data_IF_188276481043
#
_entry.id   IF_188276481043
#
_cell.length_a   1.000
_cell.length_b   1.000
_cell.length_c   1.000
_cell.angle_alpha   90.00
_cell.angle_beta   90.00
_cell.angle_gamma   90.00
#
_symmetry.space_group_name_H-M   'P 1'
#
loop_
_entity.id
_entity.type
_entity.pdbx_description
1 polymer ?
#
# COMPACT_ATOMS: atom_id res chain seq x y z
N UNK A 1 -4.65 -7.49 -11.53
CA UNK A 1 -3.35 -8.25 -11.78
C UNK A 1 -3.10 -8.25 -10.53
N UNK A 2 -2.42 -10.16 -10.79
CA UNK A 2 -2.28 -10.43 -9.10
C UNK A 2 -0.70 -9.68 -9.05
N UNK A 3 -0.79 -9.50 -7.65
CA UNK A 3 0.55 -9.40 -6.78
C UNK A 3 1.81 -10.12 -6.55
N UNK A 4 2.75 -9.98 -7.46
CA UNK A 4 3.78 -11.09 -7.81
C UNK A 4 4.92 -10.54 -6.58
N UNK A 5 5.40 -11.32 -5.77
CA UNK A 5 5.94 -11.30 -4.82
C UNK A 5 7.51 -12.09 -5.39
N UNK A 6 8.77 -11.44 -4.98
CA UNK A 6 9.73 -12.43 -5.85
C UNK A 6 10.00 -13.74 -4.38
N UNK A 7 10.94 -14.14 -5.29
CA UNK A 7 11.11 -16.20 -4.57
C UNK A 7 11.48 -15.36 -2.99
N UNK A 8 12.45 -14.65 -2.58
CA UNK A 8 13.19 -14.59 -1.50
C UNK A 8 12.23 -14.21 -0.40
N UNK A 9 11.24 -13.28 -1.16
CA UNK A 9 10.23 -12.51 -0.34
C UNK A 9 8.81 -13.81 0.24
N UNK A 10 8.33 -14.01 -0.92
CA UNK A 10 8.12 -15.67 -1.08
C UNK A 10 8.27 -16.37 0.20
N UNK A 11 9.87 -17.49 -0.21
CA UNK A 11 9.95 -18.09 1.12
C UNK A 11 9.99 -17.51 2.64
N UNK A 12 10.35 -16.21 2.57
CA UNK A 12 10.18 -15.58 4.03
C UNK A 12 8.99 -15.37 4.72
N UNK A 13 7.99 -14.73 3.40
CA UNK A 13 6.45 -15.20 4.16
C UNK A 13 6.19 -16.53 4.69
N UNK A 14 6.28 -17.60 3.88
CA UNK A 14 5.72 -18.94 4.13
C UNK A 14 6.61 -19.04 5.36
N UNK A 15 7.92 -18.86 5.76
CA UNK A 15 8.15 -19.44 7.20
C UNK A 15 7.86 -18.40 8.17
N UNK A 16 6.55 -17.23 8.17
CA UNK A 16 6.65 -16.20 8.86
C UNK A 16 5.23 -16.96 9.41
N UNK A 17 4.42 -17.38 7.81
CA UNK A 17 3.08 -18.07 8.24
C UNK A 17 2.91 -18.90 9.10
N UNK A 18 3.82 -20.19 8.28
CA UNK A 18 4.53 -21.38 9.63
C UNK A 18 4.35 -20.88 10.87
N UNK A 19 5.19 -20.01 11.47
CA UNK A 19 5.10 -19.60 12.44
C UNK A 19 4.26 -18.91 12.91
N UNK A 20 3.83 -18.49 12.34
CA UNK A 20 2.61 -17.87 13.18
C UNK A 20 1.15 -19.03 13.42
N UNK A 21 0.93 -19.81 12.90
CA UNK A 21 0.23 -20.60 12.89
C UNK A 21 0.44 -21.71 14.00
N UNK A 22 1.37 -21.93 14.16
CA UNK A 22 2.23 -22.69 15.00
C UNK A 22 1.93 -21.84 16.88
N UNK A 23 2.23 -20.70 16.29
CA UNK A 23 2.75 -19.73 17.91
C UNK A 23 1.08 -19.19 18.41
N UNK A 24 0.38 -19.05 17.66
CA UNK A 24 -0.81 -18.49 17.68
C UNK A 24 -2.08 -19.24 17.52
N UNK A 25 -2.06 -20.63 17.06
CA UNK A 25 -3.52 -21.02 16.65
C UNK A 25 -3.23 -22.83 16.66
N UNK A 26 -1.68 -23.30 17.71
CA UNK A 26 -1.42 -24.79 17.97
C UNK A 26 -1.76 -25.88 16.68
N UNK A 27 -1.62 -25.02 15.39
CA UNK A 27 -1.54 -25.89 14.07
C UNK A 27 -0.08 -25.84 13.75
N UNK A 28 0.49 -27.18 13.18
CA UNK A 28 1.96 -26.77 12.93
C UNK A 28 1.36 -27.22 11.01
N UNK A 29 1.42 -26.13 10.13
CA UNK A 29 1.67 -26.36 9.07
C UNK A 29 2.81 -26.30 8.13
N UNK A 30 2.40 -27.07 7.40
CA UNK A 30 3.13 -27.11 6.28
C UNK A 30 3.82 -26.47 5.05
N UNK A 31 5.03 -26.24 4.34
CA UNK A 31 5.06 -25.16 3.70
C UNK A 31 4.13 -25.28 2.40
N UNK A 32 2.95 -26.64 1.89
CA UNK A 32 2.10 -26.43 1.12
C UNK A 32 0.89 -25.63 1.43
N UNK A 33 0.21 -25.78 2.85
CA UNK A 33 -0.94 -25.11 3.45
C UNK A 33 -0.41 -23.57 3.62
N UNK A 34 0.85 -23.49 4.06
CA UNK A 34 1.22 -21.89 4.31
C UNK A 34 1.58 -21.31 2.57
N UNK A 35 1.86 -22.02 1.82
CA UNK A 35 1.63 -21.79 0.44
C UNK A 35 0.37 -21.27 -0.57
N UNK A 36 -0.76 -22.35 -0.07
CA UNK A 36 -2.25 -21.87 -0.48
C UNK A 36 -2.41 -20.77 0.15
N UNK A 37 -2.34 -20.45 1.58
CA UNK A 37 -2.63 -19.97 2.90
C UNK A 37 -1.83 -18.11 1.83
N UNK A 38 -0.86 -18.33 1.49
CA UNK A 38 -0.44 -17.07 0.99
C UNK A 38 -1.29 -16.50 -0.34
N UNK A 39 -1.41 -17.61 -1.24
CA UNK A 39 -1.73 -17.21 -2.85
C UNK A 39 -3.24 -16.93 -2.20
N UNK A 40 -4.30 -17.31 -1.36
CA UNK A 40 -5.15 -17.03 -1.05
C UNK A 40 -5.02 -15.30 -0.69
N UNK A 41 -4.35 -15.26 0.39
CA UNK A 41 -4.08 -13.91 0.52
C UNK A 41 -3.89 -12.62 -0.39
N UNK A 42 -2.94 -12.99 -1.30
CA UNK A 42 -2.70 -12.37 -2.49
C UNK A 42 -3.67 -12.24 -3.33
N UNK A 43 -4.31 -12.97 -3.68
CA UNK A 43 -5.59 -12.45 -4.51
C UNK A 43 -6.70 -12.23 -3.99
N UNK A 44 -7.06 -12.52 -2.96
CA UNK A 44 -8.52 -11.67 -2.09
C UNK A 44 -8.13 -10.81 -1.11
N UNK A 45 -7.16 -10.87 -0.71
CA UNK A 45 -6.99 -9.38 0.47
C UNK A 45 -6.02 -8.32 -0.32
N UNK A 46 -4.79 -8.64 -1.19
CA UNK A 46 -3.82 -8.56 -1.50
C UNK A 46 -4.16 -7.00 -2.29
N UNK A 47 -5.21 -7.03 -3.54
CA UNK A 47 -5.75 -6.34 -4.21
C UNK A 47 -6.23 -5.15 -3.45
N UNK A 48 -7.18 -5.60 -2.52
CA UNK A 48 -7.62 -4.03 -1.93
C UNK A 48 -7.04 -3.10 -1.09
N UNK A 49 -5.82 -3.96 -0.24
CA UNK A 49 -5.03 -3.12 0.45
C UNK A 49 -3.96 -2.00 -0.50
N UNK A 50 -3.68 -2.79 -1.36
CA UNK A 50 -2.53 -2.36 -2.55
C UNK A 50 -3.77 -1.86 -3.35
N UNK A 51 -4.93 -1.22 -3.35
CA UNK A 51 -6.10 -0.13 -4.00
C UNK A 51 -6.00 1.08 -2.94
N UNK A 52 -6.45 0.55 -1.84
CA UNK A 52 -6.68 1.97 -0.91
C UNK A 52 -5.16 2.45 -0.89
N UNK A 53 -3.94 1.70 -0.96
CA UNK A 53 -2.69 2.19 -0.70
C UNK A 53 -2.41 3.45 -2.20
N UNK A 54 -2.79 3.03 -3.10
CA UNK A 54 -3.01 4.35 -4.06
C UNK A 54 -4.38 5.52 -4.07
N UNK A 55 -5.11 5.48 -3.17
CA UNK A 55 -6.22 6.36 -2.73
C UNK A 55 -5.12 6.89 -2.02
N UNK A 56 -4.51 6.56 -0.78
CA UNK A 56 -4.28 7.37 -0.23
C UNK A 56 -2.97 8.26 -0.61
N UNK A 57 -1.76 8.03 -1.39
CA UNK A 57 -1.29 8.53 -2.44
C UNK A 57 -1.35 10.02 -3.06
N UNK A 58 -2.91 9.06 -3.78
CA UNK A 58 -3.16 10.01 -4.67
C UNK A 58 -4.13 10.87 -3.60
N UNK A 59 -4.69 11.06 -2.36
CA UNK A 59 -5.15 11.92 -1.70
C UNK A 59 -3.99 12.89 -1.18
N UNK A 60 -2.65 12.46 -0.64
CA UNK A 60 -1.48 13.03 -0.39
C UNK A 60 -0.96 14.14 -1.45
N UNK A 61 -0.93 13.35 -2.77
CA UNK A 61 -0.51 14.33 -3.76
C UNK A 61 -1.40 15.70 -3.91
N UNK A 62 -3.05 15.60 -3.63
CA UNK A 62 -3.77 16.33 -4.20
C UNK A 62 -3.55 17.33 -2.96
N UNK A 63 -3.88 17.12 -1.72
CA UNK A 63 -3.20 18.10 -0.79
C UNK A 63 -2.47 18.97 -1.14
N UNK A 64 -1.12 18.15 -1.74
CA UNK A 64 -0.08 19.05 -2.04
C UNK A 64 -0.15 20.09 -3.38
N UNK A 65 -0.80 19.44 -4.39
CA UNK A 65 -1.16 20.27 -5.69
C UNK A 65 -2.02 21.55 -5.30
N UNK A 66 -3.05 21.16 -4.19
CA UNK A 66 -4.08 22.44 -3.71
C UNK A 66 -3.25 23.14 -2.55
N UNK A 67 -1.96 23.22 -2.20
CA UNK A 67 -0.91 23.83 -1.32
C UNK A 67 -0.56 24.81 -2.32
N UNK A 68 0.16 24.51 -3.44
CA UNK A 68 0.30 25.34 -4.90
C UNK A 68 -0.31 26.10 -5.27
N UNK A 69 -1.54 26.06 -5.26
CA UNK A 69 -2.74 26.76 -5.30
C UNK A 69 -2.46 28.17 -4.88
N UNK A 70 -2.02 28.65 -3.62
CA UNK A 70 -2.04 29.39 -2.08
C UNK A 70 -0.64 30.00 -2.64
N UNK A 71 0.55 28.88 -2.41
CA UNK A 71 1.43 29.20 -2.05
C UNK A 71 2.27 29.99 -3.51
N UNK A 72 1.79 29.60 -4.51
CA UNK A 72 2.52 30.45 -6.15
C UNK A 72 0.67 31.52 -6.67
N UNK A 73 0.61 31.27 -5.35
CA UNK A 73 -0.41 32.47 -6.30
C UNK A 73 -0.07 34.39 -5.92
N UNK A 74 -0.01 34.84 -7.00
CA UNK A 74 0.08 36.51 -7.20
C UNK A 74 -1.45 36.93 -7.51
N UNK A 75 -1.51 37.91 -6.92
CA UNK A 75 -2.50 38.87 -7.29
C UNK A 75 -2.38 39.82 -8.87
N UNK A 76 -3.17 39.65 -9.52
CA UNK A 76 -2.92 40.15 -11.01
C UNK A 76 -3.66 41.79 -10.47
N UNK A 77 -3.02 42.78 -11.55
CA UNK A 77 -3.47 44.27 -11.61
C UNK A 77 -2.91 45.11 -11.37
N UNK A 78 -1.51 44.67 -9.78
CA UNK A 78 -1.52 45.43 -8.81
C UNK A 78 -0.73 46.92 -9.02
N UNK A 79 -0.80 47.01 -10.58
CA UNK A 79 -0.15 47.93 -10.91
C UNK A 79 -0.50 49.40 -9.94
N UNK A 80 -1.60 49.64 -10.22
CA UNK A 80 -1.96 50.96 -9.91
C UNK A 80 -2.53 51.01 -8.27
N UNK A 81 -2.18 50.08 -7.87
CA UNK A 81 -2.69 49.65 -6.18
C UNK A 81 -1.26 49.76 -5.01
N UNK A 82 -0.14 49.92 -5.88
CA UNK A 82 1.41 50.16 -5.34
C UNK A 82 1.81 51.52 -5.29
N UNK A 83 0.98 52.53 -5.71
CA UNK A 83 1.68 54.14 -5.95
C UNK A 83 0.84 55.01 -4.85
#
# INVERSE_FOLDING_TARGET
MAIKLNKEVEQRLLGSIQRYCAENMDEEVGELKARLLLDYCLREIGPSVYNQAILDAQAAMQDKIAEIETICYESEFSYWTKK
#
